data_IF_055734649838
#
_entry.id   IF_055734649838
#
_cell.length_a   1.000
_cell.length_b   1.000
_cell.length_c   1.000
_cell.angle_alpha   90.00
_cell.angle_beta   90.00
_cell.angle_gamma   90.00
#
_symmetry.space_group_name_H-M   'P 1'
#
loop_
_entity.id
_entity.type
_entity.pdbx_description
1 polymer ?
#
# COMPACT_ATOMS: atom_id res chain seq x y z
N UNK A 1 105.65 -54.76 22.59
CA UNK A 1 105.24 -55.22 21.23
C UNK A 1 103.68 -54.68 20.81
N UNK A 2 103.60 -54.52 19.57
CA UNK A 2 102.04 -53.50 19.31
C UNK A 2 100.83 -54.86 19.37
N UNK A 3 99.91 -53.76 19.26
CA UNK A 3 98.71 -54.02 18.84
C UNK A 3 98.18 -55.07 18.14
N UNK A 4 96.65 -55.60 17.80
CA UNK A 4 95.41 -54.14 17.31
C UNK A 4 93.79 -54.35 17.73
N UNK A 5 93.49 -53.04 17.59
CA UNK A 5 92.71 -52.44 16.87
C UNK A 5 91.03 -53.57 16.80
N UNK A 6 90.02 -53.04 17.62
CA UNK A 6 88.47 -52.80 17.10
C UNK A 6 87.80 -52.47 18.19
N UNK A 7 86.46 -51.39 18.53
CA UNK A 7 85.85 -50.84 17.58
C UNK A 7 84.92 -49.89 18.15
N UNK A 8 84.50 -48.85 17.36
CA UNK A 8 83.85 -47.28 17.26
C UNK A 8 82.49 -47.90 17.89
N UNK A 9 82.23 -47.02 19.01
CA UNK A 9 80.62 -46.68 19.37
C UNK A 9 80.04 -45.76 19.15
N UNK A 10 79.69 -45.15 18.17
CA UNK A 10 79.31 -43.83 17.69
C UNK A 10 77.97 -43.38 18.06
N UNK A 11 78.15 -42.52 19.42
CA UNK A 11 76.10 -42.29 19.85
C UNK A 11 75.73 -41.41 18.90
N UNK A 12 75.08 -42.09 18.06
CA UNK A 12 74.03 -41.39 17.37
C UNK A 12 72.85 -40.88 18.28
N UNK A 13 72.79 -39.17 18.43
CA UNK A 13 71.53 -38.48 18.65
C UNK A 13 70.05 -38.62 18.24
N UNK A 14 69.49 -39.73 18.72
CA UNK A 14 67.83 -39.86 17.95
C UNK A 14 66.88 -38.65 18.72
N UNK A 15 67.15 -37.98 17.27
CA UNK A 15 65.95 -36.72 17.83
C UNK A 15 64.53 -36.99 17.19
N UNK A 16 64.03 -37.80 17.71
CA UNK A 16 62.52 -38.64 17.91
C UNK A 16 61.44 -37.98 18.22
N UNK A 17 61.17 -36.66 17.66
CA UNK A 17 59.78 -35.66 18.34
C UNK A 17 58.76 -37.30 18.19
N UNK A 18 58.57 -37.31 19.40
CA UNK A 18 57.30 -38.74 19.59
C UNK A 18 56.40 -38.40 18.78
N UNK A 19 55.45 -39.23 17.93
CA UNK A 19 53.64 -39.01 17.34
C UNK A 19 53.30 -38.69 18.19
N UNK A 20 52.32 -38.01 18.48
CA UNK A 20 51.07 -38.12 19.14
C UNK A 20 50.39 -39.33 18.60
N UNK A 21 49.56 -39.51 19.99
CA UNK A 21 49.11 -40.60 19.89
C UNK A 21 47.91 -40.64 19.14
N UNK A 22 47.04 -41.49 18.51
CA UNK A 22 45.73 -40.90 17.86
C UNK A 22 44.58 -40.53 18.33
N UNK A 23 44.52 -40.89 19.95
CA UNK A 23 43.22 -40.36 20.38
C UNK A 23 43.51 -38.76 20.84
N UNK A 24 44.65 -38.23 20.93
CA UNK A 24 45.22 -36.69 20.69
C UNK A 24 44.53 -35.70 19.41
N UNK A 25 44.94 -36.57 18.27
CA UNK A 25 44.43 -36.64 17.18
C UNK A 25 42.95 -35.94 16.98
N UNK A 26 42.35 -37.21 17.59
CA UNK A 26 41.05 -37.45 17.63
C UNK A 26 39.85 -36.10 18.16
N UNK A 27 40.86 -35.93 19.49
CA UNK A 27 40.09 -34.53 20.23
C UNK A 27 40.18 -33.24 19.78
N UNK A 28 41.58 -33.02 18.93
CA UNK A 28 42.17 -31.78 18.44
C UNK A 28 41.42 -31.25 17.00
N UNK A 29 41.17 -32.84 16.39
CA UNK A 29 40.13 -32.63 14.58
C UNK A 29 38.81 -32.20 15.30
N UNK A 30 37.85 -32.82 16.41
CA UNK A 30 36.81 -32.48 17.08
C UNK A 30 36.99 -30.89 17.45
N UNK A 31 37.71 -30.35 18.13
CA UNK A 31 38.08 -29.11 18.55
C UNK A 31 37.72 -28.26 17.68
N UNK A 32 38.49 -28.85 16.44
CA UNK A 32 38.71 -28.06 14.86
C UNK A 32 37.05 -27.75 14.25
N UNK A 33 36.59 -29.05 14.14
CA UNK A 33 34.80 -29.00 13.73
C UNK A 33 34.41 -27.84 14.23
N UNK A 34 34.30 -27.76 15.85
CA UNK A 34 33.39 -27.48 16.50
C UNK A 34 33.62 -25.45 16.56
N UNK A 35 35.08 -25.76 15.96
CA UNK A 35 35.49 -24.03 15.94
C UNK A 35 35.10 -23.42 14.78
N UNK A 36 35.13 -24.40 13.86
CA UNK A 36 33.88 -23.84 12.68
C UNK A 36 32.86 -23.98 12.16
N UNK A 37 31.92 -24.57 13.05
CA UNK A 37 30.84 -24.61 13.11
C UNK A 37 30.48 -23.48 13.78
N UNK A 38 30.85 -23.26 15.04
CA UNK A 38 30.89 -21.58 15.64
C UNK A 38 30.93 -20.95 14.98
N UNK A 39 32.06 -20.71 13.89
CA UNK A 39 32.26 -19.63 13.29
C UNK A 39 31.19 -19.32 11.74
N UNK A 40 30.90 -20.55 11.48
CA UNK A 40 29.80 -20.19 10.06
C UNK A 40 28.77 -19.70 11.15
N UNK A 41 27.90 -20.52 12.10
CA UNK A 41 26.86 -20.49 13.08
C UNK A 41 27.23 -18.48 13.05
N UNK A 42 28.03 -18.08 13.64
CA UNK A 42 28.25 -16.57 14.17
C UNK A 42 27.79 -15.88 12.83
N UNK A 43 28.44 -16.35 11.64
CA UNK A 43 28.38 -15.78 10.31
C UNK A 43 27.28 -15.78 9.26
N UNK A 44 26.72 -16.43 10.24
CA UNK A 44 24.87 -16.44 9.59
C UNK A 44 24.04 -15.76 10.47
N UNK A 45 24.47 -15.84 11.77
CA UNK A 45 23.59 -15.16 12.65
C UNK A 45 23.58 -13.64 12.26
N UNK A 46 24.67 -13.33 12.00
CA UNK A 46 25.46 -11.71 11.51
C UNK A 46 24.24 -11.42 10.12
N UNK A 47 24.81 -12.48 8.93
CA UNK A 47 24.03 -12.14 7.79
C UNK A 47 22.17 -12.32 8.26
N UNK A 48 21.58 -13.03 8.85
CA UNK A 48 20.53 -13.04 9.31
C UNK A 48 20.25 -11.75 9.87
N UNK A 49 20.75 -10.83 10.81
CA UNK A 49 20.67 -9.66 11.18
C UNK A 49 20.63 -8.49 10.82
N UNK A 50 21.62 -8.60 9.96
CA UNK A 50 22.00 -8.21 8.73
C UNK A 50 20.25 -7.87 7.65
N UNK A 51 19.98 -9.07 7.32
CA UNK A 51 18.46 -9.20 6.52
C UNK A 51 17.43 -8.63 6.87
N UNK A 52 16.88 -8.97 8.23
CA UNK A 52 16.30 -8.57 8.97
C UNK A 52 16.29 -7.01 9.28
N UNK A 53 17.31 -6.45 9.72
CA UNK A 53 17.15 -4.84 9.72
C UNK A 53 16.86 -4.26 7.96
N UNK A 54 17.33 -4.67 7.24
CA UNK A 54 16.73 -4.47 5.77
C UNK A 54 15.20 -4.19 5.58
N UNK A 55 14.79 -5.66 5.74
CA UNK A 55 12.96 -5.76 5.99
C UNK A 55 12.49 -4.94 6.80
N UNK A 56 13.21 -4.48 7.87
CA UNK A 56 12.40 -3.71 8.85
C UNK A 56 12.03 -2.05 8.14
N UNK A 57 13.75 -2.03 7.02
CA UNK A 57 14.13 -0.56 6.90
C UNK A 57 12.71 -0.39 5.87
N UNK A 58 12.46 -0.99 4.70
CA UNK A 58 11.68 -1.40 3.92
C UNK A 58 10.38 -1.54 4.35
N UNK A 59 9.52 -2.04 5.31
CA UNK A 59 8.42 -2.02 6.06
C UNK A 59 7.89 -0.61 6.18
N UNK A 60 8.58 0.09 7.21
CA UNK A 60 8.93 1.13 7.75
C UNK A 60 8.41 2.37 6.66
N UNK A 61 9.57 2.39 5.07
CA UNK A 61 9.74 3.05 4.45
C UNK A 61 7.51 2.53 3.71
N UNK A 62 7.29 1.65 3.42
CA UNK A 62 6.08 0.94 2.67
C UNK A 62 5.06 1.57 3.57
N UNK A 63 5.32 1.44 5.01
CA UNK A 63 4.27 1.94 5.85
C UNK A 63 4.01 3.63 5.98
N UNK A 64 5.07 4.09 5.69
CA UNK A 64 5.20 5.31 5.32
C UNK A 64 4.16 6.10 4.33
N UNK A 65 4.46 5.53 2.90
CA UNK A 65 3.97 5.72 1.60
C UNK A 65 2.19 5.65 1.94
N UNK A 66 1.95 3.93 2.57
CA UNK A 66 0.44 3.60 2.92
C UNK A 66 -0.07 5.23 3.88
N UNK A 67 0.34 4.89 4.62
CA UNK A 67 -0.26 6.18 5.48
C UNK A 67 0.01 7.65 5.12
N UNK A 68 0.65 8.05 4.36
CA UNK A 68 0.64 9.38 3.31
C UNK A 68 -0.37 8.89 2.13
N UNK A 69 -0.99 7.94 1.70
CA UNK A 69 -1.87 7.48 0.50
C UNK A 69 -3.24 7.64 1.28
N UNK A 70 -3.25 6.81 2.35
CA UNK A 70 -4.67 6.95 3.45
C UNK A 70 -5.06 8.51 3.96
N UNK A 71 -3.89 8.93 3.90
CA UNK A 71 -4.47 10.65 4.89
C UNK A 71 -4.98 11.12 3.68
N UNK A 72 -4.38 10.92 2.71
CA UNK A 72 -5.07 11.82 1.15
C UNK A 72 -6.27 11.40 0.50
N UNK A 73 -6.44 9.99 1.06
CA UNK A 73 -7.87 9.32 0.48
C UNK A 73 -9.17 9.76 1.54
N UNK A 74 -8.72 9.83 2.83
CA UNK A 74 -9.82 10.27 3.86
C UNK A 74 -9.99 12.10 3.70
N UNK A 75 -9.16 12.91 3.03
CA UNK A 75 -9.24 14.29 2.81
C UNK A 75 -10.06 14.53 1.42
N UNK A 76 -9.66 13.56 0.79
CA UNK A 76 -10.68 13.94 -0.74
C UNK A 76 -11.69 12.94 -0.60
N UNK A 77 -12.19 12.21 0.41
CA UNK A 77 -13.54 11.31 0.95
C UNK A 77 -14.45 12.63 1.63
N UNK A 78 -13.91 13.17 2.38
CA UNK A 78 -14.29 14.04 3.57
C UNK A 78 -14.54 15.19 2.72
N UNK A 79 -13.91 15.76 1.33
CA UNK A 79 -14.28 17.14 0.09
C UNK A 79 -15.58 16.23 -0.64
N UNK A 80 -15.47 15.08 -0.70
CA UNK A 80 -16.82 14.38 -1.57
C UNK A 80 -17.85 13.89 -0.79
N UNK A 81 -17.84 13.95 0.70
CA UNK A 81 -19.04 13.84 1.01
C UNK A 81 -19.69 15.53 1.18
N UNK A 82 -18.86 16.56 1.66
CA UNK A 82 -19.09 17.83 1.60
C UNK A 82 -20.23 18.22 0.38
N UNK A 83 -19.14 18.10 -0.74
CA UNK A 83 -20.15 17.91 -1.75
C UNK A 83 -21.39 17.28 -1.86
N UNK A 84 -21.67 16.10 -1.73
CA UNK A 84 -23.52 15.23 -1.99
C UNK A 84 -24.05 16.17 -0.91
N UNK A 85 -23.64 16.90 0.52
CA UNK A 85 -24.20 17.28 1.32
C UNK A 85 -24.76 18.45 0.55
N UNK A 86 -23.60 19.41 -0.27
CA UNK A 86 -24.58 20.05 -1.35
C UNK A 86 -25.75 20.22 -1.70
N UNK A 87 -24.93 19.12 -3.24
CA UNK A 87 -25.72 18.77 -3.83
C UNK A 87 -26.74 18.30 -3.22
N UNK A 88 -27.36 17.23 -2.20
CA UNK A 88 -28.45 16.71 -1.33
C UNK A 88 -29.75 18.23 -0.89
N UNK A 89 -28.84 19.06 -0.78
CA UNK A 89 -29.81 20.13 -0.39
C UNK A 89 -30.31 20.52 -1.58
N UNK A 90 -29.44 21.20 -2.44
CA UNK A 90 -29.71 21.73 -3.78
C UNK A 90 -30.82 20.91 -4.11
N UNK A 91 -30.80 19.48 -4.00
CA UNK A 91 -32.10 19.06 -4.60
C UNK A 91 -33.36 19.07 -3.57
N UNK A 92 -33.16 19.06 -2.43
CA UNK A 92 -34.22 19.21 -1.35
C UNK A 92 -34.84 20.93 -1.53
N UNK A 93 -34.46 21.58 -1.94
CA UNK A 93 -34.60 23.26 -2.23
C UNK A 93 -35.53 22.62 -3.79
N UNK A 94 -35.44 22.54 -4.87
CA UNK A 94 -35.40 22.33 -6.35
C UNK A 94 -37.48 21.38 -5.82
N UNK A 95 -36.66 20.30 -5.31
CA UNK A 95 -38.26 19.81 -4.98
C UNK A 95 -39.55 20.04 -4.21
N UNK A 96 -38.75 20.97 -3.40
CA UNK A 96 -40.18 22.04 -2.79
C UNK A 96 -40.57 22.79 -3.52
N UNK A 97 -39.95 23.36 -4.07
CA UNK A 97 -39.75 24.94 -5.11
C UNK A 97 -41.25 24.02 -6.00
N UNK A 98 -40.29 22.90 -6.72
CA UNK A 98 -41.10 22.73 -8.02
C UNK A 98 -42.29 21.65 -7.67
N UNK A 99 -42.43 21.46 -6.30
CA UNK A 99 -43.61 20.83 -5.72
C UNK A 99 -44.55 21.69 -5.17
N UNK A 100 -44.51 23.06 -5.20
CA UNK A 100 -45.11 24.11 -4.59
C UNK A 100 -45.69 24.93 -5.96
N UNK A 101 -45.35 24.51 -7.04
CA UNK A 101 -45.25 25.25 -8.16
C UNK A 101 -44.95 26.67 -7.99
N UNK A 102 -43.60 27.16 -7.36
CA UNK A 102 -43.69 28.75 -7.19
C UNK A 102 -42.82 28.93 -8.85
N UNK A 103 -42.74 30.07 -9.04
CA UNK A 103 -42.27 30.38 -9.97
C UNK A 103 -40.89 30.92 -9.79
N UNK A 104 -40.11 30.29 -11.16
CA UNK A 104 -38.98 30.27 -11.12
C UNK A 104 -38.35 31.76 -10.72
N UNK A 105 -36.80 32.09 -10.40
CA UNK A 105 -36.39 32.75 -10.35
C UNK A 105 -34.49 32.41 -10.07
N UNK A 106 -33.72 33.66 -10.55
CA UNK A 106 -32.14 33.21 -10.46
C UNK A 106 -31.43 32.20 -9.73
N UNK A 107 -32.05 32.74 -8.59
CA UNK A 107 -31.11 31.52 -7.30
C UNK A 107 -31.30 30.32 -8.03
N UNK A 108 -32.58 29.70 -7.82
CA UNK A 108 -32.36 28.19 -8.96
C UNK A 108 -31.29 27.76 -9.74
N UNK A 109 -30.63 28.63 -10.55
CA UNK A 109 -29.58 28.04 -11.81
C UNK A 109 -28.63 27.63 -10.94
N UNK A 110 -27.64 27.92 -9.65
CA UNK A 110 -27.05 27.27 -8.98
C UNK A 110 -27.74 26.10 -8.40
N UNK A 111 -28.74 26.05 -8.21
CA UNK A 111 -29.10 24.40 -7.77
C UNK A 111 -29.33 23.45 -8.65
N UNK A 112 -29.96 23.85 -9.39
CA UNK A 112 -29.92 22.94 -10.93
C UNK A 112 -28.25 22.72 -11.35
N UNK A 113 -27.66 23.37 -11.58
CA UNK A 113 -26.31 22.58 -11.38
C UNK A 113 -25.61 22.23 -10.78
N UNK A 114 -25.93 22.69 -9.16
CA UNK A 114 -25.36 21.50 -8.63
C UNK A 114 -25.79 20.34 -8.13
N UNK A 115 -27.38 19.94 -8.30
CA UNK A 115 -27.77 18.94 -8.46
C UNK A 115 -27.52 18.34 -9.35
N UNK A 116 -26.75 18.43 -10.49
CA UNK A 116 -25.92 17.41 -11.56
C UNK A 116 -24.57 17.50 -11.16
N UNK A 117 -24.20 17.81 -9.66
CA UNK A 117 -22.61 17.64 -9.25
C UNK A 117 -22.41 15.90 -9.49
N UNK A 118 -21.40 15.65 -9.67
CA UNK A 118 -20.69 14.15 -9.67
C UNK A 118 -19.81 14.36 -9.16
N UNK A 119 -19.01 13.61 -7.85
CA UNK A 119 -18.10 13.48 -7.50
C UNK A 119 -16.94 12.45 -7.87
N UNK A 120 -15.55 12.56 -7.47
CA UNK A 120 -14.54 11.46 -8.22
C UNK A 120 -14.00 11.02 -7.04
N UNK A 121 -13.62 9.90 -6.66
CA UNK A 121 -12.60 9.31 -5.51
C UNK A 121 -11.11 9.42 -6.40
N UNK A 122 -10.06 10.19 -5.65
CA UNK A 122 -8.60 9.88 -6.23
C UNK A 122 -8.27 9.63 -5.39
N UNK A 123 -7.99 8.67 -5.80
CA UNK A 123 -7.30 7.07 -4.66
C UNK A 123 -5.86 7.29 -5.25
N UNK A 124 -5.04 7.19 -4.23
CA UNK A 124 -3.38 6.20 -4.71
C UNK A 124 -3.85 5.04 -3.95
N UNK A 125 -3.35 3.75 -5.00
CA UNK A 125 -3.35 2.42 -4.80
C UNK A 125 -1.66 1.96 -4.77
N UNK A 126 -0.57 2.93 -5.63
CA UNK A 126 0.59 2.55 -5.20
C UNK A 126 1.25 1.71 -4.52
N UNK A 127 1.48 2.29 -2.95
CA UNK A 127 2.37 1.66 -2.38
C UNK A 127 1.43 0.30 -2.11
N UNK A 128 -0.13 0.26 -2.18
CA UNK A 128 -0.61 -1.34 -1.92
C UNK A 128 -0.32 -1.99 -3.07
N UNK A 129 -0.47 -1.42 -3.99
CA UNK A 129 0.34 -2.76 -4.89
C UNK A 129 1.60 -2.97 -5.28
N UNK A 130 2.40 -2.28 -4.50
CA UNK A 130 3.65 -2.64 -4.16
C UNK A 130 3.82 -3.73 -2.85
N UNK A 131 3.00 -3.38 -2.12
CA UNK A 131 2.56 -4.57 -1.07
C UNK A 131 2.32 -5.75 -1.66
N UNK A 132 1.86 -5.61 -2.51
CA UNK A 132 1.54 -7.11 -3.76
C UNK A 132 2.59 -7.68 -4.15
N UNK A 133 2.99 -7.11 -4.74
CA UNK A 133 4.10 -7.43 -5.65
C UNK A 133 5.63 -7.92 -4.50
N UNK A 134 5.73 -6.96 -3.56
CA UNK A 134 6.64 -7.20 -2.92
C UNK A 134 6.71 -8.63 -1.72
N UNK A 135 5.23 -8.67 -1.41
CA UNK A 135 4.83 -10.03 -0.64
C UNK A 135 4.08 -9.35 0.49
N UNK A 136 2.82 -9.68 0.82
CA UNK A 136 2.08 -9.35 1.93
C UNK A 136 3.24 -9.33 3.77
N UNK A 137 3.85 -10.52 4.12
CA UNK A 137 4.35 -11.00 4.88
C UNK A 137 5.34 -9.95 5.29
N UNK A 138 6.06 -8.61 4.07
CA UNK A 138 6.77 -7.49 4.57
C UNK A 138 6.74 -6.82 5.68
N UNK A 139 5.17 -6.90 5.79
CA UNK A 139 4.82 -6.01 6.88
C UNK A 139 4.56 -7.13 8.17
N UNK A 140 5.18 -7.21 9.65
CA UNK A 140 5.32 -8.21 10.22
C UNK A 140 3.86 -8.17 11.30
N UNK A 141 2.93 -7.10 10.60
CA UNK A 141 2.16 -6.67 11.77
C UNK A 141 0.76 -7.78 10.70
N UNK A 142 0.20 -8.89 11.24
CA UNK A 142 -0.64 -9.47 10.41
C UNK A 142 -2.48 -8.87 10.62
N UNK A 143 -2.81 -8.44 11.89
CA UNK A 143 -3.48 -7.38 12.01
C UNK A 143 -3.98 -6.19 10.93
N UNK A 144 -2.54 -5.19 10.60
CA UNK A 144 -2.17 -4.24 10.07
C UNK A 144 -2.47 -4.90 8.19
N UNK A 145 -2.16 -5.68 8.43
CA UNK A 145 -2.15 -6.32 6.73
C UNK A 145 -3.70 -6.49 6.53
N UNK A 146 -4.02 -7.26 7.17
CA UNK A 146 -6.01 -7.29 7.17
C UNK A 146 -6.49 -6.66 6.90
N UNK A 147 -6.20 -5.14 7.72
CA UNK A 147 -7.03 -4.19 7.48
C UNK A 147 -6.79 -3.35 6.17
N UNK A 148 -5.45 -3.36 5.88
CA UNK A 148 -5.00 -2.77 4.99
C UNK A 148 -5.75 -3.28 3.16
N UNK A 149 -5.51 -4.73 3.53
CA UNK A 149 -6.27 -5.57 2.52
C UNK A 149 -7.76 -5.50 2.37
N UNK A 150 -8.89 -5.18 3.84
CA UNK A 150 -10.28 -4.65 3.71
C UNK A 150 -10.31 -3.53 2.80
N UNK A 151 -9.47 -2.95 3.37
CA UNK A 151 -9.67 -1.26 2.47
C UNK A 151 -9.11 -1.25 1.12
N UNK A 152 -8.23 -1.57 0.74
CA UNK A 152 -8.47 -1.53 -0.61
C UNK A 152 -8.69 -2.80 -1.47
N UNK A 153 -8.73 -3.50 -0.91
CA UNK A 153 -9.26 -4.83 -1.72
C UNK A 153 -10.80 -4.70 -2.10
N UNK A 154 -11.73 -4.02 -0.78
CA UNK A 154 -12.85 -4.20 -0.85
C UNK A 154 -14.01 -2.60 -0.79
N UNK A 155 -13.36 -1.89 0.22
CA UNK A 155 -13.67 -0.78 0.19
C UNK A 155 -13.77 0.46 -0.96
N UNK A 156 -12.52 0.41 -1.42
CA UNK A 156 -11.84 1.30 -2.83
C UNK A 156 -12.65 0.76 -4.04
N UNK A 157 -12.88 -0.80 -4.11
CA UNK A 157 -13.36 -1.36 -5.13
C UNK A 157 -14.67 -0.98 -5.69
N UNK A 158 -15.67 -1.02 -4.21
CA UNK A 158 -16.63 -0.52 -3.87
C UNK A 158 -16.90 1.08 -4.37
N UNK A 159 -16.30 1.56 -3.80
CA UNK A 159 -16.27 2.87 -4.54
C UNK A 159 -15.95 3.22 -5.75
N UNK A 160 -14.99 2.36 -6.59
CA UNK A 160 -15.10 3.06 -8.07
C UNK A 160 -16.13 2.28 -8.75
N UNK A 161 -16.63 1.12 -8.09
CA UNK A 161 -18.12 0.85 -8.56
C UNK A 161 -19.33 1.77 -8.52
N UNK A 162 -19.52 2.16 -7.60
CA UNK A 162 -20.30 3.55 -7.14
C UNK A 162 -20.06 3.96 -8.30
N UNK A 163 -19.01 4.94 -8.56
CA UNK A 163 -18.72 5.81 -9.00
C UNK A 163 -18.69 5.46 -10.77
N UNK A 164 -18.70 4.70 -11.46
CA UNK A 164 -18.96 3.99 -12.63
C UNK A 164 -20.23 4.41 -12.86
N UNK A 165 -21.33 3.74 -11.78
CA UNK A 165 -22.41 3.05 -11.71
C UNK A 165 -23.43 5.15 -12.26
N UNK A 166 -22.50 6.16 -11.35
CA UNK A 166 -22.60 7.74 -11.13
C UNK A 166 -22.62 7.96 -12.37
N UNK A 167 -21.34 8.14 -12.98
CA UNK A 167 -21.08 8.66 -14.33
C UNK A 167 -21.72 8.06 -15.50
N UNK A 168 -22.08 6.56 -15.49
CA UNK A 168 -22.94 5.83 -16.20
C UNK A 168 -24.76 6.79 -16.39
N UNK A 169 -25.12 6.39 -15.27
CA UNK A 169 -26.22 7.71 -14.86
C UNK A 169 -26.51 9.18 -15.52
N UNK A 170 -25.14 9.93 -15.40
CA UNK A 170 -25.39 11.17 -15.82
C UNK A 170 -24.90 11.01 -17.10
N UNK A 171 -24.29 10.21 -18.00
CA UNK A 171 -24.47 10.32 -19.09
C UNK A 171 -25.39 10.09 -20.04
N UNK A 172 -26.24 8.69 -19.39
CA UNK A 172 -27.49 8.28 -20.18
C UNK A 172 -28.54 9.96 -20.34
N UNK A 173 -28.47 10.60 -19.08
CA UNK A 173 -29.37 11.76 -18.53
C UNK A 173 -28.35 12.71 -20.01
N UNK A 174 -27.25 13.03 -19.86
CA UNK A 174 -26.79 14.00 -20.53
C UNK A 174 -27.33 14.54 -21.80
N UNK A 175 -28.00 13.78 -22.19
CA UNK A 175 -28.37 14.52 -23.86
C UNK A 175 -29.83 15.42 -23.53
N UNK A 176 -30.57 14.67 -22.89
CA UNK A 176 -31.67 15.20 -21.99
C UNK A 176 -31.81 16.37 -21.31
N UNK A 177 -30.45 16.79 -20.64
CA UNK A 177 -29.73 17.91 -19.50
C UNK A 177 -29.44 18.76 -20.87
N UNK A 178 -29.22 18.70 -22.22
CA UNK A 178 -28.79 19.39 -23.29
C UNK A 178 -30.26 20.10 -24.11
N UNK A 179 -31.54 19.76 -23.47
CA UNK A 179 -32.96 19.91 -23.91
C UNK A 179 -33.13 20.71 -22.90
N UNK A 180 -32.80 20.64 -21.75
CA UNK A 180 -33.69 21.55 -20.79
C UNK A 180 -32.76 22.41 -20.09
N UNK A 181 -31.51 22.41 -20.28
CA UNK A 181 -30.73 23.49 -19.80
C UNK A 181 -29.82 24.67 -20.87
N UNK A 182 -29.91 26.06 -21.08
CA UNK A 182 -29.13 26.64 -21.38
C UNK A 182 -27.77 26.69 -21.67
N UNK A 183 -27.15 26.02 -21.29
CA UNK A 183 -25.77 25.47 -20.54
C UNK A 183 -25.46 24.56 -19.68
N UNK A 184 -24.14 23.45 -19.94
CA UNK A 184 -24.17 22.70 -18.58
C UNK A 184 -22.80 23.47 -17.87
N UNK A 185 -22.67 24.45 -17.59
CA UNK A 185 -22.24 24.72 -16.44
C UNK A 185 -22.49 24.03 -15.16
N UNK A 186 -21.63 23.20 -14.97
CA UNK A 186 -22.55 22.07 -13.48
C UNK A 186 -21.86 23.16 -12.78
N UNK A 187 -20.81 23.59 -12.47
CA UNK A 187 -19.58 24.69 -11.33
C UNK A 187 -19.91 25.92 -11.19
N UNK A 188 -21.57 26.49 -11.94
CA UNK A 188 -21.68 28.15 -12.34
C UNK A 188 -23.25 28.20 -12.37
N UNK A 189 -23.63 27.76 -12.86
CA UNK A 189 -25.68 28.06 -13.30
C UNK A 189 -25.98 27.52 -14.35
N UNK A 190 -26.68 26.77 -14.00
CA UNK A 190 -27.67 26.01 -15.54
C UNK A 190 -29.22 27.03 -15.23
N UNK A 191 -28.93 27.62 -16.23
CA UNK A 191 -30.86 27.92 -16.28
C UNK A 191 -31.55 27.23 -17.35
N UNK A 192 -32.94 26.75 -16.73
CA UNK A 192 -33.83 26.28 -17.89
C UNK A 192 -33.92 26.76 -19.14
N UNK A 193 -34.25 25.87 -20.08
CA UNK A 193 -34.79 26.58 -21.48
C UNK A 193 -36.19 27.12 -21.60
N UNK A 194 -37.25 25.98 -20.30
CA UNK A 194 -38.06 26.66 -20.34
C UNK A 194 -38.92 25.94 -18.52
N UNK A 195 -39.02 27.07 -18.02
CA UNK A 195 -38.97 26.60 -16.58
C UNK A 195 -40.59 25.96 -16.57
N UNK A 196 -41.95 26.27 -17.00
CA UNK A 196 -43.00 25.70 -17.07
C UNK A 196 -42.93 24.30 -17.82
N UNK A 197 -41.91 24.67 -18.95
CA UNK A 197 -42.37 22.46 -19.36
C UNK A 197 -41.23 21.79 -18.31
N UNK A 198 -40.70 22.46 -17.60
CA UNK A 198 -39.46 21.52 -16.47
C UNK A 198 -40.59 21.08 -15.26
N UNK A 199 -41.67 22.10 -15.11
CA UNK A 199 -42.47 21.65 -13.99
C UNK A 199 -43.58 21.30 -14.36
N UNK A 200 -44.15 21.18 -15.45
CA UNK A 200 -45.16 19.81 -16.23
C UNK A 200 -44.72 18.45 -16.42
N UNK A 201 -43.17 18.42 -16.50
CA UNK A 201 -42.64 16.96 -16.46
C UNK A 201 -42.12 16.18 -14.99
N UNK A 202 -42.07 17.21 -14.23
CA UNK A 202 -42.43 16.52 -13.03
C UNK A 202 -43.58 16.46 -12.16
#
# INVERSE_FOLDING_TARGET
MENPISAKASAGTKTGKPALSAGRYFKYAIGEIILVVIGILIALQINNWNEKTKLKTEEIKLLTELKSALISDKEDIKSNIGEHASTANSISILLEHLSNQLPYNDSLDFHFANALNTTRFAHTSSPYETLKIKGPDLIENDSLRVMLGDYYDKHVGYQFELQELSLENFNLAKERQFELFTSLRFWDKMKPVDYNLLVKNT
#
